data_IF_679831740704
#
_entry.id   IF_679831740704
#
_cell.length_a   1.000
_cell.length_b   1.000
_cell.length_c   1.000
_cell.angle_alpha   90.00
_cell.angle_beta   90.00
_cell.angle_gamma   90.00
#
_symmetry.space_group_name_H-M   'P 1'
#
loop_
_entity.id
_entity.type
_entity.pdbx_description
1 polymer ?
#
# COMPACT_ATOMS: atom_id res chain seq x y z
N UNK A 1 -27.68 79.03 1.65
CA UNK A 1 -27.98 78.51 3.05
C UNK A 1 -27.72 77.13 3.78
N UNK A 2 -27.77 76.46 4.77
CA UNK A 2 -27.03 75.64 5.04
C UNK A 2 -28.15 74.16 4.96
N UNK A 3 -27.17 73.11 5.09
CA UNK A 3 -27.98 71.64 5.68
C UNK A 3 -26.84 70.71 5.62
N UNK A 4 -26.19 70.93 6.53
CA UNK A 4 -25.39 69.72 7.04
C UNK A 4 -26.02 68.69 7.72
N UNK A 5 -26.06 67.38 7.36
CA UNK A 5 -26.90 66.25 8.22
C UNK A 5 -25.60 65.38 9.32
N UNK A 6 -25.57 65.47 10.12
CA UNK A 6 -24.31 64.76 10.72
C UNK A 6 -25.13 63.09 10.65
N UNK A 7 -23.92 62.16 10.06
CA UNK A 7 -24.55 60.68 10.80
C UNK A 7 -23.28 60.32 11.27
N UNK A 8 -23.13 59.98 12.38
CA UNK A 8 -22.40 59.49 13.63
C UNK A 8 -22.23 57.99 13.52
N UNK A 9 -21.62 57.32 12.77
CA UNK A 9 -21.19 55.68 12.93
C UNK A 9 -19.94 55.49 14.18
N UNK A 10 -21.06 55.00 14.69
CA UNK A 10 -19.99 54.31 16.00
C UNK A 10 -19.25 52.85 15.54
N UNK A 11 -17.75 53.07 15.57
CA UNK A 11 -17.26 51.79 15.27
C UNK A 11 -16.80 50.95 16.74
N UNK A 12 -17.68 50.07 16.64
CA UNK A 12 -16.90 48.55 17.31
C UNK A 12 -16.22 47.59 16.89
N UNK A 13 -15.18 47.53 18.02
CA UNK A 13 -13.85 46.82 17.38
C UNK A 13 -14.40 45.60 17.17
N UNK A 14 -14.04 44.85 16.11
CA UNK A 14 -14.30 43.23 16.35
C UNK A 14 -12.92 43.00 16.16
N UNK A 15 -12.84 41.68 17.76
CA UNK A 15 -11.79 40.97 17.94
C UNK A 15 -11.78 40.08 16.90
N UNK A 16 -10.11 40.02 16.24
CA UNK A 16 -9.97 38.74 15.81
C UNK A 16 -10.07 37.32 16.09
N UNK A 17 -10.45 36.44 15.42
CA UNK A 17 -10.98 34.98 15.14
C UNK A 17 -9.87 34.71 15.81
N UNK A 18 -9.87 33.78 17.07
CA UNK A 18 -8.91 32.65 17.64
C UNK A 18 -8.10 32.19 16.53
N UNK A 19 -6.98 31.59 16.29
CA UNK A 19 -6.47 30.65 15.36
C UNK A 19 -6.96 29.40 15.94
N UNK A 20 -7.67 28.42 14.63
CA UNK A 20 -7.63 27.49 14.51
C UNK A 20 -6.77 26.41 15.02
N UNK A 21 -7.29 25.67 16.44
CA UNK A 21 -6.32 24.33 16.26
C UNK A 21 -5.46 23.72 14.94
N UNK A 22 -4.02 23.57 15.03
CA UNK A 22 -3.43 23.06 14.11
C UNK A 22 -3.42 21.54 14.21
N UNK A 23 -3.96 21.10 13.21
CA UNK A 23 -3.76 19.35 13.17
C UNK A 23 -2.56 19.18 13.81
N UNK A 24 -2.60 18.51 14.66
CA UNK A 24 -1.19 17.11 15.05
C UNK A 24 -0.77 16.26 14.05
N UNK A 25 0.39 15.75 13.36
CA UNK A 25 1.04 14.97 13.05
C UNK A 25 0.44 13.70 13.59
N UNK A 26 -0.35 12.94 13.08
CA UNK A 26 -0.93 11.85 13.61
C UNK A 26 0.19 10.40 12.84
N UNK A 27 1.59 10.82 13.18
CA UNK A 27 2.31 9.62 12.65
C UNK A 27 1.77 7.84 13.13
N UNK A 28 1.40 7.68 12.02
CA UNK A 28 1.05 6.22 12.19
C UNK A 28 2.61 5.52 11.39
N UNK A 29 3.08 5.27 12.42
CA UNK A 29 4.44 4.38 12.18
C UNK A 29 4.03 3.46 11.26
N UNK A 30 4.75 3.44 10.05
CA UNK A 30 4.13 2.31 8.84
C UNK A 30 4.94 0.94 9.44
N UNK A 31 4.66 0.06 8.93
CA UNK A 31 5.16 -1.48 9.79
C UNK A 31 6.69 -1.81 8.72
N UNK A 32 6.80 -0.75 7.99
CA UNK A 32 8.34 -0.70 6.93
C UNK A 32 8.36 0.63 6.43
N UNK A 33 9.96 0.18 5.97
CA UNK A 33 10.95 1.34 5.90
C UNK A 33 10.69 1.79 4.18
N UNK A 34 10.35 2.53 3.32
CA UNK A 34 10.33 2.85 2.19
C UNK A 34 11.26 2.01 1.50
N UNK A 35 12.48 1.51 1.97
CA UNK A 35 13.04 0.44 0.93
C UNK A 35 13.28 -0.58 0.99
N UNK A 36 12.63 -0.76 2.16
CA UNK A 36 11.91 -2.35 2.37
C UNK A 36 11.19 -2.77 0.87
N UNK A 37 9.68 -1.42 1.34
CA UNK A 37 8.55 -1.87 -0.14
C UNK A 37 9.45 -1.75 -1.55
N UNK A 38 9.70 -0.70 -1.70
CA UNK A 38 10.79 -0.63 -3.05
C UNK A 38 11.37 -2.19 -3.05
N UNK A 39 12.00 -2.57 -2.08
CA UNK A 39 12.97 -4.06 -2.44
C UNK A 39 11.67 -5.02 -2.36
N UNK A 40 10.93 -5.51 -2.10
CA UNK A 40 9.89 -6.25 -2.05
C UNK A 40 8.93 -5.90 -3.53
N UNK A 41 8.65 -5.15 -3.81
CA UNK A 41 8.12 -4.39 -5.00
C UNK A 41 8.89 -4.68 -6.22
N UNK A 42 10.21 -4.79 -6.35
CA UNK A 42 11.13 -5.08 -6.88
C UNK A 42 11.40 -6.87 -6.82
N UNK A 43 11.10 -7.25 -5.91
CA UNK A 43 11.44 -8.96 -5.64
C UNK A 43 9.85 -9.43 -6.32
N UNK A 44 8.63 -8.75 -5.95
CA UNK A 44 7.44 -9.48 -6.76
C UNK A 44 7.33 -9.30 -8.22
N UNK A 45 7.97 -7.95 -8.55
CA UNK A 45 8.08 -7.89 -10.48
C UNK A 45 9.07 -8.97 -10.73
N UNK A 46 10.28 -9.53 -10.49
CA UNK A 46 11.10 -10.41 -10.00
C UNK A 46 10.75 -11.85 -10.30
N UNK A 47 9.42 -12.25 -9.43
CA UNK A 47 8.62 -13.44 -9.23
C UNK A 47 7.37 -13.66 -10.27
N UNK A 48 7.14 -12.40 -11.18
CA UNK A 48 6.15 -12.38 -12.11
C UNK A 48 6.76 -13.44 -13.38
N UNK A 49 7.27 -14.60 -13.56
CA UNK A 49 8.14 -15.45 -14.74
C UNK A 49 7.39 -16.07 -15.54
N UNK A 50 5.62 -15.57 -15.93
CA UNK A 50 4.58 -15.65 -16.77
C UNK A 50 4.51 -14.12 -17.81
N UNK A 51 5.15 -13.38 -16.72
CA UNK A 51 4.89 -11.77 -17.31
C UNK A 51 3.13 -11.82 -17.50
N UNK A 52 2.16 -12.28 -16.79
CA UNK A 52 1.21 -12.12 -16.54
C UNK A 52 0.76 -10.74 -15.98
N UNK A 53 1.46 -9.85 -15.58
CA UNK A 53 1.50 -8.77 -14.70
C UNK A 53 0.63 -9.01 -13.36
N UNK A 54 0.42 -10.24 -13.10
CA UNK A 54 0.72 -10.55 -11.90
C UNK A 54 1.27 -11.48 -11.41
N UNK A 55 0.77 -11.99 -9.89
CA UNK A 55 1.23 -12.94 -9.25
C UNK A 55 0.70 -14.57 -9.20
N UNK A 56 0.60 -15.31 -9.84
CA UNK A 56 0.20 -16.73 -9.69
C UNK A 56 0.32 -16.93 -7.85
N UNK A 57 -0.19 -18.01 -7.51
CA UNK A 57 -0.28 -18.64 -5.80
C UNK A 57 1.55 -19.17 -5.96
N UNK A 58 1.84 -19.94 -7.11
CA UNK A 58 3.29 -20.39 -6.93
C UNK A 58 4.28 -19.26 -7.32
N UNK A 59 4.11 -18.08 -8.06
CA UNK A 59 5.11 -16.96 -7.83
C UNK A 59 4.73 -16.16 -6.81
N UNK A 60 3.88 -16.31 -5.97
CA UNK A 60 3.69 -15.41 -4.89
C UNK A 60 4.63 -16.44 -3.96
N UNK A 61 4.65 -17.66 -3.57
CA UNK A 61 5.33 -18.20 -2.88
C UNK A 61 7.18 -17.94 -3.76
N UNK A 62 7.26 -18.08 -4.79
CA UNK A 62 8.49 -17.08 -5.05
C UNK A 62 8.94 -16.32 -4.77
N UNK A 63 8.08 -15.02 -4.70
CA UNK A 63 8.41 -13.83 -4.37
C UNK A 63 8.71 -14.30 -2.55
N UNK A 64 7.76 -14.46 -1.88
CA UNK A 64 8.02 -14.80 -0.34
C UNK A 64 9.47 -14.98 0.17
N UNK A 65 9.40 -16.48 -0.98
CA UNK A 65 11.41 -17.41 -0.61
C UNK A 65 12.51 -16.54 -0.88
N UNK A 66 12.27 -15.15 -1.42
CA UNK A 66 13.03 -14.09 -2.23
C UNK A 66 12.88 -13.12 -1.14
N UNK A 67 12.23 -12.69 -0.63
CA UNK A 67 11.93 -11.23 0.36
C UNK A 67 13.34 -11.38 0.85
N UNK A 68 13.62 -9.62 1.17
CA UNK A 68 14.81 -9.02 2.06
C UNK A 68 13.81 -8.43 3.14
N UNK A 69 14.54 -8.53 4.25
CA UNK A 69 15.88 -8.93 4.69
C UNK A 69 15.75 -10.46 4.72
N UNK A 70 17.54 -11.49 4.63
CA UNK A 70 16.61 -12.69 4.08
C UNK A 70 16.32 -13.74 4.96
N UNK A 71 16.21 -13.32 6.14
CA UNK A 71 15.58 -14.48 7.27
C UNK A 71 13.93 -13.96 6.67
N UNK A 72 13.33 -13.58 6.02
CA UNK A 72 11.71 -13.45 5.60
C UNK A 72 12.05 -14.74 4.67
N UNK A 73 12.71 -14.55 3.60
CA UNK A 73 12.75 -15.16 2.61
C UNK A 73 13.39 -16.85 3.00
N UNK A 74 14.01 -16.74 3.92
CA UNK A 74 14.71 -18.42 4.37
C UNK A 74 13.51 -18.67 5.48
N UNK A 75 12.65 -18.21 5.99
CA UNK A 75 11.27 -18.87 6.98
C UNK A 75 10.23 -19.18 5.87
N UNK A 76 10.23 -18.72 4.30
CA UNK A 76 9.02 -19.20 3.46
C UNK A 76 9.99 -20.13 2.54
N UNK A 77 11.11 -20.20 2.68
CA UNK A 77 11.90 -21.46 2.17
C UNK A 77 11.49 -22.53 2.65
N UNK A 78 11.32 -22.62 3.68
CA UNK A 78 10.92 -24.38 4.70
C UNK A 78 9.26 -24.85 4.22
N UNK A 79 8.84 -23.89 3.11
CA UNK A 79 6.87 -24.52 2.53
C UNK A 79 7.46 -24.55 0.86
N UNK A 80 7.01 -26.19 0.90
CA UNK A 80 6.94 -26.59 -0.35
C UNK A 80 5.95 -26.07 -1.38
N UNK A 81 4.99 -25.24 -1.13
CA UNK A 81 4.07 -25.14 -2.38
C UNK A 81 3.16 -24.19 -1.39
N UNK A 82 2.46 -23.65 -1.71
CA UNK A 82 1.21 -22.22 -1.59
C UNK A 82 0.53 -23.19 -0.66
N UNK A 83 0.11 -24.11 -0.83
CA UNK A 83 -0.92 -24.82 0.04
C UNK A 83 -0.25 -24.80 1.47
N UNK A 84 0.89 -25.23 2.09
CA UNK A 84 1.65 -25.32 2.74
C UNK A 84 2.11 -23.55 3.69
N UNK A 85 1.88 -23.00 3.21
CA UNK A 85 1.95 -21.21 3.66
C UNK A 85 0.92 -21.46 4.38
N UNK A 86 1.37 -20.67 6.05
CA UNK A 86 0.99 -20.36 7.31
C UNK A 86 -1.14 -19.51 6.87
N UNK A 87 -1.67 -19.74 7.63
CA UNK A 87 -2.90 -19.28 7.44
C UNK A 87 -2.67 -17.73 6.76
N UNK A 88 -1.67 -16.99 7.87
CA UNK A 88 -1.40 -15.60 7.58
C UNK A 88 -1.19 -15.21 6.30
N UNK A 89 -0.54 -15.94 5.53
CA UNK A 89 0.00 -15.54 4.44
C UNK A 89 -0.74 -15.93 3.38
N UNK A 90 -1.52 -16.75 3.43
CA UNK A 90 -2.58 -17.21 2.34
C UNK A 90 -3.98 -16.26 2.15
N UNK A 91 -4.03 -15.68 3.51
CA UNK A 91 -4.67 -14.54 3.84
C UNK A 91 -4.34 -13.37 3.28
N UNK A 92 -3.51 -13.13 3.10
CA UNK A 92 -2.68 -11.55 3.27
C UNK A 92 -2.63 -11.81 1.48
N UNK A 93 -2.32 -12.81 0.63
CA UNK A 93 -2.61 -12.73 -0.79
C UNK A 93 -3.87 -12.61 -1.14
N UNK A 94 -4.93 -13.40 -0.49
CA UNK A 94 -6.00 -12.76 -0.37
C UNK A 94 -6.63 -11.58 -1.12
N UNK A 95 -6.18 -11.15 0.72
CA UNK A 95 -6.65 -9.71 0.55
C UNK A 95 -5.99 -8.35 -0.26
N UNK A 96 -4.55 -8.60 -0.63
CA UNK A 96 -3.63 -7.51 -1.77
C UNK A 96 -4.75 -8.35 -2.96
N UNK A 97 -4.81 -9.44 -3.14
CA UNK A 97 -5.61 -9.51 -4.51
C UNK A 97 -6.94 -9.13 -4.55
N UNK A 98 -8.01 -9.35 -3.87
CA UNK A 98 -8.77 -8.32 -3.67
C UNK A 98 -9.21 -7.12 -3.46
N UNK A 99 -7.47 -6.27 -2.89
CA UNK A 99 -8.07 -4.91 -3.14
C UNK A 99 -7.77 -4.60 -4.60
N UNK A 100 -7.44 -4.74 -5.49
CA UNK A 100 -6.89 -4.63 -6.99
C UNK A 100 -8.08 -3.86 -7.42
N UNK A 101 -9.55 -4.41 -7.12
CA UNK A 101 -10.83 -3.56 -7.59
C UNK A 101 -11.08 -2.42 -6.76
N UNK A 102 -9.79 -1.64 -6.31
CA UNK A 102 -10.01 -0.29 -6.42
C UNK A 102 -8.79 0.41 -7.35
N UNK A 103 -8.26 -0.61 -8.36
CA UNK A 103 -7.83 -0.23 -9.47
C UNK A 103 -8.04 -0.05 -10.85
N UNK A 104 -8.08 1.17 -12.18
CA UNK A 104 -8.95 0.89 -13.39
C UNK A 104 -8.56 -0.24 -13.81
N UNK A 105 -9.87 -1.11 -14.23
CA UNK A 105 -9.83 -2.31 -15.47
C UNK A 105 -9.85 -3.15 -14.87
N UNK A 106 -9.72 -3.59 -14.06
CA UNK A 106 -9.95 -5.29 -12.72
C UNK A 106 -11.44 -4.90 -11.69
N UNK A 107 -11.98 -5.77 -11.97
CA UNK A 107 -13.13 -6.08 -11.12
C UNK A 107 -13.04 -7.36 -10.10
N UNK A 108 -13.93 -7.32 -8.97
CA UNK A 108 -14.02 -8.83 -8.35
C UNK A 108 -13.94 -10.34 -8.48
N UNK A 109 -14.38 -10.38 -9.90
CA UNK A 109 -13.80 -11.91 -10.81
C UNK A 109 -12.28 -11.67 -11.17
N UNK A 110 -11.91 -10.88 -11.56
CA UNK A 110 -10.33 -10.68 -11.99
C UNK A 110 -9.51 -10.81 -10.80
N UNK A 111 -10.13 -9.94 -9.75
CA UNK A 111 -9.23 -10.00 -8.51
C UNK A 111 -9.20 -10.70 -7.45
N UNK A 112 -10.31 -11.37 -7.02
CA UNK A 112 -10.60 -11.95 -6.00
C UNK A 112 -11.48 -13.48 -5.79
N UNK A 113 -11.57 -13.70 -7.41
CA UNK A 113 -12.31 -15.19 -7.60
C UNK A 113 -11.92 -15.38 -8.66
N UNK A 114 -12.32 -17.33 -8.59
CA UNK A 114 -11.96 -17.92 -9.93
C UNK A 114 -10.69 -18.55 -9.96
N UNK A 115 -10.09 -19.25 -10.49
CA UNK A 115 -9.05 -20.25 -10.67
C UNK A 115 -7.78 -19.24 -10.92
N UNK A 116 -7.92 -18.48 -11.91
CA UNK A 116 -6.92 -17.37 -12.08
C UNK A 116 -6.94 -16.19 -11.77
N UNK A 117 -7.22 -15.72 -10.34
CA UNK A 117 -7.14 -14.47 -9.72
C UNK A 117 -5.16 -14.74 -8.92
N UNK A 118 -4.87 -13.63 -9.39
CA UNK A 118 -3.74 -13.28 -8.92
C UNK A 118 -3.60 -12.29 -8.01
N UNK A 119 -2.18 -11.77 -7.76
CA UNK A 119 -2.04 -10.40 -6.97
C UNK A 119 -1.53 -9.62 -8.02
N UNK A 120 -2.27 -8.64 -8.50
CA UNK A 120 -1.76 -8.11 -9.63
C UNK A 120 -0.48 -6.90 -9.05
N UNK A 121 0.33 -6.44 -10.08
CA UNK A 121 1.48 -5.74 -10.06
C UNK A 121 1.58 -4.20 -11.34
N UNK A 122 0.12 -3.82 -11.02
CA UNK A 122 0.04 -2.51 -11.50
C UNK A 122 0.32 -1.28 -10.79
N UNK A 123 0.94 -0.68 -11.54
CA UNK A 123 1.91 0.31 -11.20
C UNK A 123 3.16 0.28 -10.17
N UNK A 124 3.67 -1.24 -10.29
CA UNK A 124 5.31 -1.44 -9.51
C UNK A 124 6.39 -1.43 -10.53
N UNK A 125 5.94 -1.32 -12.09
CA UNK A 125 7.01 -0.86 -12.97
C UNK A 125 7.42 0.78 -12.92
N UNK A 126 6.17 1.44 -12.24
CA UNK A 126 6.10 2.68 -12.87
C UNK A 126 7.77 3.65 -12.22
N UNK A 127 8.33 3.12 -12.00
CA UNK A 127 9.64 4.23 -11.39
C UNK A 127 10.99 3.43 -12.29
N UNK A 128 10.23 3.38 -13.14
CA UNK A 128 11.85 2.71 -14.22
C UNK A 128 11.69 3.39 -15.59
N UNK A 129 10.55 4.25 -15.91
CA UNK A 129 10.29 4.59 -17.43
C UNK A 129 9.09 6.06 -17.44
N UNK A 130 9.34 6.96 -16.92
CA UNK A 130 9.31 8.07 -16.91
C UNK A 130 7.53 8.46 -16.91
N UNK A 131 6.66 7.52 -16.67
CA UNK A 131 5.41 7.30 -16.47
C UNK A 131 5.08 7.71 -14.67
N UNK A 132 4.32 8.73 -15.43
CA UNK A 132 3.59 8.82 -13.77
C UNK A 132 2.60 7.78 -13.17
N UNK A 133 2.99 7.25 -11.86
CA UNK A 133 2.28 6.46 -11.12
C UNK A 133 0.41 7.16 -11.12
N UNK A 134 -0.47 6.97 -11.28
CA UNK A 134 -1.87 7.15 -10.68
C UNK A 134 -2.10 6.92 -9.32
N UNK A 135 -2.73 7.56 -8.55
CA UNK A 135 -3.18 8.23 -7.31
C UNK A 135 -3.60 6.36 -6.70
N UNK A 136 -4.83 5.33 -7.20
CA UNK A 136 -5.36 4.76 -7.04
C UNK A 136 -4.08 3.83 -7.65
N UNK A 137 -2.90 3.71 -8.32
CA UNK A 137 -2.02 2.84 -8.06
C UNK A 137 -0.98 3.04 -6.93
N UNK A 138 -0.91 3.82 -6.86
CA UNK A 138 0.08 4.16 -5.74
C UNK A 138 -0.48 4.11 -4.21
N UNK A 139 -2.01 4.18 -3.99
CA UNK A 139 -2.30 3.17 -3.05
C UNK A 139 -2.77 2.04 -3.00
N UNK A 140 -2.62 1.61 -3.90
CA UNK A 140 -2.58 0.47 -4.02
C UNK A 140 -0.91 -0.44 -3.76
N UNK A 141 -0.32 0.42 -4.17
CA UNK A 141 1.36 -0.20 -4.03
C UNK A 141 1.26 -0.12 -2.68
N UNK A 142 1.10 1.43 -1.82
CA UNK A 142 1.26 1.35 -0.59
C UNK A 142 0.26 0.63 0.41
N UNK A 143 -0.94 -0.16 0.20
CA UNK A 143 -1.63 -1.34 0.82
C UNK A 143 -0.84 -2.18 0.70
N UNK A 144 -0.21 -2.67 -0.31
CA UNK A 144 0.39 -3.79 -0.62
C UNK A 144 1.64 -3.80 0.26
N UNK A 145 2.13 -3.00 0.43
CA UNK A 145 3.16 -2.51 1.34
C UNK A 145 3.09 -2.64 3.22
N UNK A 146 1.88 -2.63 3.29
CA UNK A 146 2.01 -1.94 4.41
C UNK A 146 1.26 -3.58 4.90
N UNK A 147 0.54 -4.52 3.85
CA UNK A 147 0.12 -5.86 3.88
C UNK A 147 1.35 -6.89 4.30
N UNK A 148 2.06 -6.31 3.75
CA UNK A 148 3.73 -7.11 4.15
C UNK A 148 4.45 -6.98 5.00
N UNK A 149 4.21 -5.53 5.59
CA UNK A 149 4.87 -5.52 6.90
C UNK A 149 4.23 -6.08 8.02
N UNK A 150 2.62 -5.89 7.51
CA UNK A 150 2.19 -6.67 9.09
C UNK A 150 2.59 -8.45 8.77
N UNK A 151 2.68 -8.87 7.45
CA UNK A 151 2.83 -10.40 7.26
C UNK A 151 3.81 -10.59 7.99
N UNK A 152 5.54 -9.70 7.59
CA UNK A 152 6.75 -10.24 8.40
C UNK A 152 6.58 -9.55 9.92
N UNK A 153 5.78 -9.03 10.09
CA UNK A 153 5.66 -8.67 11.54
C UNK A 153 5.20 -10.15 12.49
N UNK A 154 4.42 -10.76 11.87
CA UNK A 154 4.02 -11.80 12.54
C UNK A 154 5.25 -12.77 12.40
N UNK A 155 6.15 -13.11 11.86
CA UNK A 155 6.78 -14.31 11.55
C UNK A 155 7.96 -14.69 12.76
N UNK A 156 7.82 -15.91 13.25
CA UNK A 156 8.35 -16.32 14.42
C UNK A 156 10.13 -15.60 14.43
N UNK A 157 10.65 -14.44 15.20
CA UNK A 157 11.96 -13.86 15.71
C UNK A 157 12.25 -15.59 15.76
N UNK A 158 13.21 -15.91 15.14
CA UNK A 158 14.39 -16.85 15.07
C UNK A 158 15.67 -16.16 16.26
N UNK A 159 15.31 -16.94 17.05
CA UNK A 159 17.24 -16.14 18.15
C UNK A 159 18.36 -16.60 17.57
N UNK A 160 19.20 -15.59 16.62
CA UNK A 160 20.50 -16.22 16.59
C UNK A 160 21.17 -15.99 17.73
#
# INVERSE_FOLDING_TARGET
SSSSSSSSTIISPTLPPAPAPEPEPTTTSSSYTPEQCNSWITTALAADTTNSNGLSQTEYLTFLQSMKPPYIGQYFASFASFSDLPFTAKIVNKIVSCACTSLPGYDANTCCSGSDAELPLAGFNSTTTNSTISEEELAYQTFFCESMGNLVSTLPVVPT
#
